data_IF_665086265345
#
_entry.id   IF_665086265345
#
_cell.length_a   1.000
_cell.length_b   1.000
_cell.length_c   1.000
_cell.angle_alpha   90.00
_cell.angle_beta   90.00
_cell.angle_gamma   90.00
#
_symmetry.space_group_name_H-M   'P 1'
#
loop_
_entity.id
_entity.type
_entity.pdbx_description
1 polymer ?
#
# COMPACT_ATOMS: atom_id res chain seq x y z
N UNK A 1 -0.22 -5.83 3.52
CA UNK A 1 0.84 -5.49 3.33
C UNK A 1 1.11 -5.44 1.78
N UNK A 2 1.91 -4.36 1.05
CA UNK A 2 1.73 -4.68 -0.62
C UNK A 2 3.59 -4.52 -0.50
N UNK A 3 3.99 -6.36 -0.71
CA UNK A 3 5.62 -6.59 -0.81
C UNK A 3 5.99 -6.40 -2.10
N UNK A 4 6.80 -5.87 -2.90
CA UNK A 4 7.77 -6.21 -3.97
C UNK A 4 8.09 -7.99 -3.57
N UNK A 5 8.29 -8.62 -5.10
CA UNK A 5 8.17 -9.86 -5.59
C UNK A 5 9.81 -10.38 -4.50
N UNK A 6 10.66 -9.66 -4.74
CA UNK A 6 12.33 -9.77 -4.37
C UNK A 6 12.13 -9.92 -3.07
N UNK A 7 11.43 -8.83 -2.24
CA UNK A 7 11.35 -9.29 -0.65
C UNK A 7 10.89 -9.68 -0.79
N UNK A 8 9.66 -10.30 -1.09
CA UNK A 8 9.37 -11.80 -0.50
C UNK A 8 9.70 -13.01 -0.54
N UNK A 9 10.53 -13.09 -1.55
CA UNK A 9 12.04 -14.10 -1.73
C UNK A 9 12.95 -14.06 -0.66
N UNK A 10 13.45 -13.09 -0.59
CA UNK A 10 14.99 -12.17 0.39
C UNK A 10 14.51 -12.30 2.30
N UNK A 11 13.35 -12.29 2.57
CA UNK A 11 13.15 -11.91 3.80
C UNK A 11 11.84 -13.22 4.36
N UNK A 12 11.90 -14.31 3.47
CA UNK A 12 10.96 -15.10 4.39
C UNK A 12 10.39 -15.60 5.58
N UNK A 13 11.63 -15.34 6.67
CA UNK A 13 10.80 -15.12 7.73
C UNK A 13 10.33 -14.43 8.57
N UNK A 14 10.41 -13.15 8.06
CA UNK A 14 9.82 -11.83 7.79
C UNK A 14 8.05 -11.83 7.36
N UNK A 15 7.94 -12.47 6.44
CA UNK A 15 6.74 -12.86 5.86
C UNK A 15 5.98 -13.66 6.32
N UNK A 16 6.75 -15.10 6.87
CA UNK A 16 6.13 -15.91 7.89
C UNK A 16 5.46 -15.27 8.94
N UNK A 17 6.22 -14.07 9.66
CA UNK A 17 5.30 -13.98 10.79
C UNK A 17 4.27 -13.04 10.25
N UNK A 18 4.38 -11.80 9.60
CA UNK A 18 3.00 -11.39 9.09
C UNK A 18 1.79 -12.28 8.48
N UNK A 19 2.15 -13.56 7.63
CA UNK A 19 1.21 -14.80 7.35
C UNK A 19 0.58 -15.10 8.38
N UNK A 20 1.82 -15.37 8.98
CA UNK A 20 0.99 -16.12 11.21
C UNK A 20 0.09 -15.14 11.39
N UNK A 21 0.26 -13.87 11.93
CA UNK A 21 -0.16 -13.34 12.02
C UNK A 21 -1.68 -12.78 11.42
N UNK A 22 -2.14 -13.46 10.63
CA UNK A 22 -3.09 -13.22 9.82
C UNK A 22 -3.41 -12.60 9.12
N UNK A 23 -2.27 -11.45 8.84
CA UNK A 23 -2.52 -10.24 7.49
C UNK A 23 -2.23 -11.01 6.26
N UNK A 24 -2.96 -9.54 5.11
CA UNK A 24 -3.06 -9.68 3.89
C UNK A 24 -1.15 -9.63 3.29
N UNK A 25 -1.07 -10.31 2.29
CA UNK A 25 0.01 -9.73 1.78
C UNK A 25 -0.68 -9.29 0.18
N UNK A 26 -0.25 -8.61 -0.19
CA UNK A 26 -0.39 -8.23 -1.70
C UNK A 26 0.49 -7.35 -2.64
N UNK A 27 0.56 -7.33 -4.14
CA UNK A 27 1.43 -7.80 -4.97
C UNK A 27 1.94 -6.41 -5.09
N UNK A 28 3.15 -5.74 -5.22
CA UNK A 28 3.96 -4.31 -5.37
C UNK A 28 5.15 -4.37 -6.32
N UNK A 29 4.84 -4.92 -7.67
CA UNK A 29 5.98 -5.41 -8.46
C UNK A 29 6.54 -6.29 -8.18
N UNK A 30 7.98 -6.24 -8.76
CA UNK A 30 9.05 -7.31 -8.35
C UNK A 30 10.16 -6.43 -7.70
N UNK A 31 10.57 -5.62 -8.64
CA UNK A 31 11.99 -4.79 -7.62
C UNK A 31 11.84 -3.18 -6.90
N UNK A 32 10.26 -3.08 -6.64
CA UNK A 32 9.67 -1.60 -6.58
C UNK A 32 10.21 -0.98 -7.98
N UNK A 33 9.49 -1.51 -9.16
CA UNK A 33 10.05 -0.91 -10.32
C UNK A 33 8.64 0.11 -10.88
N UNK A 34 8.73 1.34 -11.32
CA UNK A 34 7.76 2.04 -11.80
C UNK A 34 7.13 1.76 -13.19
N UNK A 35 6.44 1.08 -13.31
CA UNK A 35 5.40 0.32 -14.42
C UNK A 35 5.46 1.51 -15.69
N UNK A 36 5.35 2.75 -15.88
CA UNK A 36 5.67 3.84 -16.95
C UNK A 36 6.72 3.74 -17.24
N UNK A 37 7.34 3.53 -16.46
CA UNK A 37 9.58 3.95 -16.88
C UNK A 37 9.91 2.28 -17.60
N UNK A 38 9.22 1.02 -16.85
CA UNK A 38 9.51 -0.44 -17.40
C UNK A 38 8.99 -0.99 -18.87
N UNK A 39 8.74 -0.07 -19.87
CA UNK A 39 7.94 -0.38 -20.89
C UNK A 39 8.84 -1.80 -21.28
N UNK A 40 7.52 -2.63 -21.51
CA UNK A 40 7.77 -4.39 -22.17
C UNK A 40 8.47 -5.05 -21.75
N UNK A 41 8.38 -4.89 -19.80
CA UNK A 41 8.80 -5.97 -18.43
C UNK A 41 8.10 -6.33 -18.02
N UNK A 42 6.41 -5.27 -18.23
CA UNK A 42 5.34 -5.03 -16.98
C UNK A 42 5.31 -6.30 -16.93
N UNK A 43 4.58 -7.13 -17.47
CA UNK A 43 4.03 -8.50 -17.89
C UNK A 43 4.55 -9.50 -17.01
N UNK A 44 6.00 -9.99 -17.41
CA UNK A 44 6.89 -10.58 -16.78
C UNK A 44 7.19 -10.23 -15.36
N UNK A 45 7.66 -9.48 -14.96
CA UNK A 45 7.55 -9.22 -13.66
C UNK A 45 6.54 -9.34 -13.15
N UNK A 46 5.48 -9.00 -13.11
CA UNK A 46 4.22 -9.41 -12.64
C UNK A 46 4.46 -10.92 -12.71
N UNK A 47 3.90 -11.41 -13.74
CA UNK A 47 3.99 -13.08 -13.87
C UNK A 47 4.93 -13.76 -12.79
N UNK A 48 6.42 -13.19 -12.63
CA UNK A 48 7.38 -13.26 -11.78
C UNK A 48 6.87 -13.19 -9.89
N UNK A 49 6.29 -12.15 -9.91
CA UNK A 49 5.71 -12.06 -8.66
C UNK A 49 4.61 -12.55 -7.82
N UNK A 50 3.42 -12.88 -9.00
CA UNK A 50 2.28 -14.07 -8.84
C UNK A 50 3.04 -15.64 -8.54
N UNK A 51 3.99 -15.71 -9.17
CA UNK A 51 4.39 -17.26 -8.59
C UNK A 51 5.83 -17.31 -7.40
N UNK A 52 5.82 -16.34 -7.17
CA UNK A 52 6.45 -15.96 -5.90
C UNK A 52 5.84 -16.25 -4.86
N UNK A 53 4.56 -15.44 -5.03
CA UNK A 53 3.38 -15.36 -4.25
C UNK A 53 3.39 -16.63 -3.60
N UNK A 54 2.74 -17.16 -4.91
CA UNK A 54 2.21 -18.67 -5.12
C UNK A 54 3.21 -19.89 -3.78
N UNK A 55 4.02 -19.76 -4.83
CA UNK A 55 5.66 -20.72 -4.09
C UNK A 55 5.59 -20.09 -1.85
N UNK A 56 5.68 -19.02 -1.75
CA UNK A 56 6.19 -18.91 -0.41
C UNK A 56 4.76 -18.36 0.50
N UNK A 57 3.94 -17.23 -0.37
CA UNK A 57 2.63 -17.30 0.40
C UNK A 57 1.62 -17.99 0.56
N UNK A 58 1.39 -19.71 -0.01
CA UNK A 58 0.96 -20.55 -0.31
C UNK A 58 -0.59 -20.16 -1.53
N UNK A 59 -0.60 -18.75 -1.81
CA UNK A 59 -2.15 -18.34 -2.28
C UNK A 59 -1.72 -17.00 -3.32
N UNK A 60 -1.89 -16.93 -4.58
CA UNK A 60 -2.00 -15.82 -5.55
C UNK A 60 -2.52 -14.70 -4.86
N UNK A 61 -2.01 -13.13 -4.59
CA UNK A 61 -2.59 -12.18 -4.25
C UNK A 61 -4.06 -11.53 -5.07
N UNK A 62 -4.70 -10.86 -4.04
CA UNK A 62 -6.39 -10.74 -4.78
C UNK A 62 -6.06 -9.07 -5.48
N UNK A 63 -4.92 -8.46 -4.25
CA UNK A 63 -4.78 -6.78 -4.35
C UNK A 63 -3.30 -6.46 -4.69
N UNK A 64 -3.59 -5.39 -5.41
CA UNK A 64 -2.21 -4.71 -5.96
C UNK A 64 -2.21 -3.38 -5.99
N UNK A 65 -0.99 -3.04 -5.38
CA UNK A 65 -0.69 -1.59 -5.28
C UNK A 65 0.87 -1.46 -6.41
N UNK A 66 0.62 0.04 -6.72
CA UNK A 66 1.62 0.27 -8.04
C UNK A 66 2.58 0.37 -7.24
N UNK A 67 3.99 0.66 -7.40
CA UNK A 67 5.31 1.17 -6.81
C UNK A 67 5.17 2.47 -6.88
N UNK A 68 5.62 3.33 -6.64
CA UNK A 68 5.50 4.88 -7.17
C UNK A 68 3.60 5.48 -7.55
N UNK A 69 2.82 4.79 -6.71
CA UNK A 69 1.63 4.60 -7.46
C UNK A 69 1.39 5.00 -9.00
N UNK A 70 2.63 4.64 -9.61
CA UNK A 70 2.56 4.83 -11.28
C UNK A 70 1.57 3.37 -11.99
N UNK A 71 0.60 3.25 -12.45
CA UNK A 71 -0.55 2.16 -13.22
C UNK A 71 -0.55 2.61 -14.63
N UNK A 72 -0.60 1.57 -14.99
CA UNK A 72 -0.87 1.52 -16.18
C UNK A 72 -2.34 0.61 -17.32
N UNK A 73 -2.52 0.67 -18.34
CA UNK A 73 -4.25 0.05 -18.45
C UNK A 73 -3.19 -1.45 -18.61
N UNK A 74 -1.93 -1.94 -18.84
CA UNK A 74 -1.40 -3.05 -18.89
C UNK A 74 -1.61 -3.29 -17.74
N UNK A 75 -1.35 -3.39 -16.75
CA UNK A 75 -0.82 -3.85 -15.62
C UNK A 75 -2.85 -3.78 -14.91
N UNK A 76 -3.46 -3.00 -14.80
CA UNK A 76 -5.23 -3.17 -14.97
C UNK A 76 -5.81 -4.73 -15.88
N UNK A 77 -5.21 -4.42 -16.78
CA UNK A 77 -5.50 -5.47 -17.92
C UNK A 77 -4.98 -7.09 -17.07
N UNK A 78 -3.72 -6.82 -16.85
CA UNK A 78 -3.23 -8.01 -16.36
C UNK A 78 -3.69 -8.49 -14.68
N UNK A 79 -4.29 -7.44 -13.76
CA UNK A 79 -4.83 -7.80 -12.63
C UNK A 79 -6.34 -8.16 -13.04
N UNK A 80 -6.96 -7.94 -13.83
CA UNK A 80 -8.52 -8.76 -14.44
C UNK A 80 -8.03 -10.03 -15.15
N UNK A 81 -7.33 -10.27 -15.75
CA UNK A 81 -6.76 -11.73 -16.22
C UNK A 81 -6.48 -12.50 -15.07
N UNK A 82 -5.78 -12.08 -14.05
CA UNK A 82 -5.25 -12.76 -12.94
C UNK A 82 -6.38 -12.70 -11.70
N UNK A 83 -7.85 -12.65 -11.87
CA UNK A 83 -8.11 -12.33 -11.05
C UNK A 83 -8.22 -11.82 -9.37
N UNK A 84 -7.42 -10.53 -10.30
CA UNK A 84 -7.62 -9.63 -8.76
C UNK A 84 -8.78 -8.68 -8.34
N UNK A 85 -9.23 -8.98 -7.21
CA UNK A 85 -10.20 -7.83 -6.68
C UNK A 85 -9.94 -6.62 -6.71
N UNK A 86 -8.83 -5.77 -6.44
CA UNK A 86 -8.56 -4.74 -6.52
C UNK A 86 -7.42 -4.12 -6.20
N UNK A 87 -7.28 -2.95 -6.95
CA UNK A 87 -6.47 -1.95 -7.20
C UNK A 87 -6.10 -1.08 -5.46
N UNK A 88 -5.09 -0.12 -5.39
CA UNK A 88 -4.90 0.47 -4.26
C UNK A 88 -3.68 1.56 -4.75
N UNK A 89 -3.70 2.10 -5.97
CA UNK A 89 -2.92 3.03 -6.30
C UNK A 89 -3.22 4.51 -6.65
N UNK A 90 -4.56 4.70 -7.03
CA UNK A 90 -5.37 5.94 -7.26
C UNK A 90 -5.90 7.09 -6.65
N UNK A 91 -6.07 8.14 -6.69
CA UNK A 91 -6.69 9.26 -6.01
C UNK A 91 -7.50 10.03 -6.33
N UNK A 92 -8.42 8.88 -6.83
CA UNK A 92 -9.95 10.13 -7.19
C UNK A 92 -10.80 10.42 -6.29
N UNK A 93 -10.77 9.36 -5.16
CA UNK A 93 -12.07 9.62 -4.20
C UNK A 93 -11.33 9.64 -2.93
N UNK A 94 -11.89 9.82 -2.08
CA UNK A 94 -12.42 9.45 -0.45
C UNK A 94 -12.62 7.90 0.10
N UNK A 95 -13.20 7.49 -0.60
CA UNK A 95 -14.03 6.15 -0.54
C UNK A 95 -13.66 5.10 -1.65
N UNK A 96 -13.59 3.90 -1.18
CA UNK A 96 -13.47 2.54 -2.54
C UNK A 96 -14.72 2.97 -3.76
N UNK A 97 -14.50 2.95 -4.51
CA UNK A 97 -14.97 3.00 -6.20
C UNK A 97 -14.56 2.08 -7.01
N UNK A 98 -15.28 1.55 -7.97
CA UNK A 98 -15.27 0.53 -8.86
C UNK A 98 -15.15 0.94 -9.98
N UNK A 99 -13.66 0.40 -10.26
CA UNK A 99 -13.07 0.86 -12.01
C UNK A 99 -13.60 -0.08 -12.86
N UNK A 100 -14.22 0.72 -14.07
CA UNK A 100 -15.03 0.11 -15.11
C UNK A 100 -14.23 0.21 -16.53
N UNK A 101 -13.57 -1.22 -16.82
CA UNK A 101 -12.68 -1.17 -18.21
C UNK A 101 -13.27 -2.07 -19.28
N UNK A 102 -12.57 -1.94 -20.31
CA UNK A 102 -13.02 -3.00 -21.35
C UNK A 102 -12.98 -4.73 -21.20
N UNK A 103 -11.75 -5.00 -20.34
CA UNK A 103 -12.02 -6.27 -20.01
C UNK A 103 -12.53 -7.31 -18.93
N UNK A 104 -13.17 -6.19 -17.72
CA UNK A 104 -14.09 -6.67 -17.07
C UNK A 104 -13.84 -4.82 -15.92
N UNK A 105 -14.19 -5.77 -14.47
CA UNK A 105 -14.37 -4.24 -13.42
C UNK A 105 -13.13 -4.72 -12.12
N UNK A 106 -12.68 -3.77 -11.57
CA UNK A 106 -11.71 -3.75 -10.36
C UNK A 106 -12.51 -3.37 -9.77
N UNK A 107 -12.14 -3.32 -8.24
CA UNK A 107 -12.47 -1.68 -7.21
C UNK A 107 -11.29 -1.47 -6.87
N UNK A 108 -10.93 0.04 -6.81
CA UNK A 108 -9.89 0.57 -6.35
C UNK A 108 -10.41 1.57 -4.77
N UNK A 109 -9.20 1.01 -4.05
CA UNK A 109 -9.30 1.15 -2.71
C UNK A 109 -8.42 2.50 -2.64
N UNK A 110 -8.57 3.98 -2.75
CA UNK A 110 -7.92 4.79 -2.84
C UNK A 110 -6.64 4.95 -1.60
N UNK A 111 -5.75 5.45 -2.66
CA UNK A 111 -4.47 6.31 -1.57
C UNK A 111 -4.57 7.64 -1.75
N UNK A 112 -3.88 8.17 -0.61
CA UNK A 112 -4.16 9.73 -0.57
C UNK A 112 -2.64 10.25 0.30
N UNK A 113 -1.81 11.22 -0.72
CA UNK A 113 -0.83 11.87 -0.37
C UNK A 113 -0.70 12.58 1.29
N UNK A 114 -2.06 12.81 1.62
CA UNK A 114 -2.22 13.51 3.50
C UNK A 114 -2.16 12.13 4.03
N UNK A 115 -1.92 10.50 3.63
CA UNK A 115 -2.13 9.41 4.76
C UNK A 115 -0.83 9.20 4.55
N UNK A 116 -0.07 9.05 3.73
CA UNK A 116 1.01 8.36 3.17
C UNK A 116 2.46 9.18 4.04
N UNK A 117 2.99 8.44 4.78
CA UNK A 117 4.59 9.00 5.88
C UNK A 117 5.67 9.39 4.61
N UNK A 118 5.61 9.40 3.26
CA UNK A 118 6.68 9.90 2.08
C UNK A 118 6.43 11.39 2.24
N UNK A 119 5.83 11.58 2.11
CA UNK A 119 5.42 13.75 2.07
C UNK A 119 5.93 14.02 3.58
N UNK A 120 5.91 13.38 4.88
CA UNK A 120 6.21 14.55 5.71
C UNK A 120 7.99 13.86 6.10
N UNK A 121 8.16 12.86 5.64
CA UNK A 121 9.17 12.09 5.80
C UNK A 121 10.57 12.03 5.39
N UNK A 122 10.46 11.72 3.93
CA UNK A 122 11.31 11.58 2.93
C UNK A 122 12.25 12.61 2.80
N UNK A 123 13.07 12.24 2.24
CA UNK A 123 14.09 13.09 1.74
C UNK A 123 15.35 12.28 1.01
N UNK A 124 15.16 12.57 -0.58
CA UNK A 124 15.58 11.57 -0.90
C UNK A 124 16.80 12.51 -2.09
N UNK A 125 17.89 12.96 -2.06
CA UNK A 125 18.51 13.73 -3.18
C UNK A 125 18.32 12.94 -4.67
N UNK A 126 18.83 11.52 -4.91
CA UNK A 126 18.81 10.83 -6.15
C UNK A 126 17.43 10.84 -7.06
N UNK A 127 16.56 11.00 -6.28
CA UNK A 127 15.00 11.43 -7.21
C UNK A 127 14.46 12.91 -6.79
N UNK A 128 15.34 13.60 -6.61
CA UNK A 128 15.05 15.33 -6.71
C UNK A 128 14.26 14.95 -5.57
N UNK A 129 13.48 14.89 -4.26
CA UNK A 129 12.77 14.79 -3.31
C UNK A 129 13.68 15.35 -2.39
N UNK A 130 14.12 16.55 -2.24
CA UNK A 130 14.75 17.38 -1.40
C UNK A 130 14.04 18.12 -0.14
N UNK A 131 13.03 17.78 0.03
CA UNK A 131 11.75 18.40 1.43
C UNK A 131 12.16 18.75 2.90
N UNK A 132 12.09 19.52 3.65
CA UNK A 132 12.19 19.43 4.81
C UNK A 132 11.52 18.09 6.09
N UNK A 133 12.39 17.24 6.30
CA UNK A 133 12.00 16.06 7.05
C UNK A 133 11.41 16.85 8.66
N UNK A 134 9.91 16.87 8.62
CA UNK A 134 9.84 16.67 9.68
C UNK A 134 9.51 16.15 11.09
N UNK A 135 9.54 16.61 12.20
CA UNK A 135 9.53 16.52 13.11
C UNK A 135 8.46 14.87 13.81
N UNK A 136 8.51 13.74 13.80
CA UNK A 136 7.63 12.73 14.24
C UNK A 136 6.30 13.01 14.05
N UNK A 137 6.27 14.10 15.85
CA UNK A 137 5.10 14.40 16.22
C UNK A 137 3.98 15.03 14.62
N UNK A 138 4.65 15.91 14.63
CA UNK A 138 4.13 16.65 13.24
C UNK A 138 3.59 16.19 12.02
N UNK A 139 4.53 15.29 11.39
CA UNK A 139 4.06 14.23 10.26
C UNK A 139 2.73 13.44 10.65
N UNK A 140 2.63 12.73 11.86
CA UNK A 140 2.11 12.20 12.01
C UNK A 140 0.37 12.69 12.90
N UNK A 141 0.49 14.00 13.15
CA UNK A 141 -0.38 14.99 13.60
C UNK A 141 -1.40 14.98 12.44
N UNK A 142 -0.96 15.07 11.03
CA UNK A 142 -1.87 15.33 9.85
C UNK A 142 -2.40 14.22 9.70
N UNK A 143 -2.36 12.57 9.86
CA UNK A 143 -2.76 11.51 9.52
C UNK A 143 -3.86 11.08 10.91
N UNK A 144 -3.63 12.12 11.67
CA UNK A 144 -4.76 12.28 12.73
C UNK A 144 -5.98 13.27 12.10
N UNK A 145 -5.43 14.47 11.69
CA UNK A 145 -6.66 14.84 11.24
C UNK A 145 -7.28 14.52 10.17
N UNK A 146 -6.94 14.09 9.24
CA UNK A 146 -7.45 13.00 7.91
C UNK A 146 -8.16 12.25 8.65
N UNK A 147 -7.79 10.98 9.98
CA UNK A 147 -8.50 10.30 10.44
C UNK A 147 -10.05 10.59 10.55
N UNK A 148 -9.77 12.04 11.63
CA UNK A 148 -10.98 12.30 12.60
C UNK A 148 -12.08 13.08 11.60
N UNK A 149 -12.20 13.29 10.58
CA UNK A 149 -12.41 13.86 9.18
C UNK A 149 -13.49 13.07 8.99
N UNK A 150 -12.70 11.82 8.34
CA UNK A 150 -13.29 10.27 7.92
C UNK A 150 -13.77 9.63 8.75
N UNK A 151 -13.28 9.73 9.90
CA UNK A 151 -14.60 9.23 11.49
C UNK A 151 -15.43 9.98 11.38
N UNK A 152 -15.55 11.03 11.42
CA UNK A 152 -16.84 11.96 11.38
C UNK A 152 -17.58 11.97 10.46
N UNK A 153 -17.26 11.42 9.34
CA UNK A 153 -18.10 11.36 8.13
C UNK A 153 -18.70 9.66 7.95
N UNK A 154 -18.24 8.60 8.80
CA UNK A 154 -18.13 7.37 8.77
C UNK A 154 -17.66 6.92 7.63
N UNK A 155 -16.71 7.25 6.93
CA UNK A 155 -15.76 6.88 5.89
C UNK A 155 -15.12 6.12 6.16
N UNK A 156 -14.04 5.57 4.86
CA UNK A 156 -12.73 4.68 4.56
C UNK A 156 -11.59 5.41 5.56
N UNK A 157 -10.66 5.48 6.00
CA UNK A 157 -9.71 5.67 5.84
C UNK A 157 -8.29 4.93 5.57
N UNK A 158 -7.25 5.03 5.29
CA UNK A 158 -5.72 4.32 4.81
C UNK A 158 -5.04 5.37 5.58
N UNK A 159 -4.34 4.24 6.15
CA UNK A 159 -2.69 5.17 6.62
C UNK A 159 -1.82 4.07 5.78
N UNK A 160 -0.80 4.67 5.21
CA UNK A 160 0.20 4.11 4.14
C UNK A 160 1.35 4.40 4.98
N UNK A 161 2.39 3.41 5.41
CA UNK A 161 3.45 3.63 5.76
C UNK A 161 4.99 2.56 5.17
N UNK A 162 5.88 3.37 5.35
CA UNK A 162 7.03 2.84 4.80
C UNK A 162 8.15 2.27 5.79
N UNK A 163 8.55 0.96 5.86
CA UNK A 163 9.33 0.40 7.07
C UNK A 163 10.68 1.61 7.21
N UNK A 164 11.47 1.75 6.23
CA UNK A 164 12.38 2.42 5.58
C UNK A 164 12.13 4.31 6.50
N UNK A 165 11.13 4.28 6.30
CA UNK A 165 10.98 6.06 7.20
C UNK A 165 10.15 6.01 8.48
N UNK A 166 9.08 5.09 8.50
CA UNK A 166 8.48 5.00 10.26
C UNK A 166 8.77 3.96 10.99
N UNK A 167 9.55 2.91 10.38
CA UNK A 167 10.35 2.44 11.11
C UNK A 167 11.34 2.30 12.04
N UNK A 168 11.68 4.06 11.79
CA UNK A 168 12.63 4.50 12.91
C UNK A 168 12.32 4.88 14.48
N UNK A 169 13.05 4.80 15.35
CA UNK A 169 12.46 4.40 16.74
C UNK A 169 11.39 5.52 16.92
N UNK A 170 12.19 6.76 17.10
CA UNK A 170 11.17 7.96 17.00
C UNK A 170 10.03 8.13 16.40
N UNK A 171 9.94 7.89 14.86
CA UNK A 171 8.67 8.12 14.26
C UNK A 171 7.74 6.54 14.60
N UNK A 172 8.55 5.25 14.60
CA UNK A 172 7.50 4.37 14.99
C UNK A 172 6.59 4.68 16.50
N UNK A 173 7.25 5.42 17.73
CA UNK A 173 6.89 5.30 18.68
C UNK A 173 5.08 5.95 18.67
N UNK A 174 5.25 7.15 17.72
CA UNK A 174 4.21 8.01 17.85
C UNK A 174 3.46 7.07 16.63
N UNK A 175 3.72 6.35 15.81
CA UNK A 175 2.78 5.42 15.29
C UNK A 175 1.79 4.18 16.33
N UNK A 176 2.88 3.58 17.12
CA UNK A 176 2.34 3.01 18.04
C UNK A 176 1.52 3.48 18.88
N UNK A 177 1.35 4.63 18.92
CA UNK A 177 0.32 5.85 20.09
C UNK A 177 -0.77 5.97 19.05
N UNK A 178 -0.84 6.62 17.55
CA UNK A 178 -1.67 6.26 17.33
C UNK A 178 -2.47 5.22 16.97
N UNK A 179 -2.15 4.07 16.17
CA UNK A 179 -2.36 2.88 16.69
C UNK A 179 -3.34 2.51 17.95
N UNK A 180 -2.92 2.66 19.21
CA UNK A 180 -3.32 2.63 20.63
C UNK A 180 -5.10 3.51 20.55
N UNK A 181 -4.48 4.76 20.15
CA UNK A 181 -5.81 5.58 19.63
C UNK A 181 -6.53 5.36 19.02
N UNK A 182 -6.60 5.09 17.84
CA UNK A 182 -7.36 4.66 17.03
C UNK A 182 -8.22 3.38 17.68
N UNK A 183 -7.50 2.26 17.95
CA UNK A 183 -8.27 0.95 18.44
C UNK A 183 -9.15 1.45 19.62
N UNK A 184 -9.01 2.66 19.97
CA UNK A 184 -9.62 3.00 21.53
C UNK A 184 -10.76 3.49 21.41
N UNK A 185 -11.08 4.23 19.95
CA UNK A 185 -12.04 4.78 19.36
C UNK A 185 -13.06 4.07 19.28
N UNK A 186 -14.36 3.94 19.70
CA UNK A 186 -15.66 3.23 19.30
C UNK A 186 -16.30 3.21 17.88
N UNK A 187 -16.55 2.18 17.36
CA UNK A 187 -17.26 1.98 15.79
C UNK A 187 -16.25 2.10 14.73
N UNK A 188 -14.88 1.76 15.05
CA UNK A 188 -13.41 1.61 14.11
C UNK A 188 -13.36 0.11 13.68
N UNK A 189 -13.41 -0.13 12.70
CA UNK A 189 -13.17 -1.82 12.28
C UNK A 189 -11.62 -1.10 11.48
N UNK A 190 -10.65 -2.00 12.04
CA UNK A 190 -9.39 -2.60 11.43
C UNK A 190 -9.70 -3.68 10.58
N UNK A 191 -10.11 -3.45 8.89
CA UNK A 191 -10.32 -4.42 8.45
C UNK A 191 -8.67 -4.95 7.43
N UNK A 192 -8.44 -5.71 6.84
CA UNK A 192 -7.56 -6.45 6.09
C UNK A 192 -8.57 -5.56 4.07
N UNK A 193 -7.70 -4.86 3.09
CA UNK A 193 -8.52 -4.58 2.35
C UNK A 193 -9.19 -5.96 1.44
N UNK A 194 -8.41 -7.16 1.42
CA UNK A 194 -9.42 -8.08 1.13
C UNK A 194 -10.71 -8.53 1.29
N UNK A 195 -11.04 -7.92 2.85
CA UNK A 195 -12.29 -8.00 3.83
C UNK A 195 -13.48 -6.98 3.01
#
# INVERSE_FOLDING_TARGET
FFIPGWCIKEYQSQIELILKDGHEIGHHGYLHEDPIKTYGNQKEWFEKTLEIHKDICGKYPIGYRAPVYNITDEVIDLMIENKFKYDSSMMADDIPYELQTPKGNLYEIPVHWGTDDWPPFAHYEEIGYMMPVQAPSKGLFGFWEEFEAQYEAGVFFMLIIHPFLTGRLARWKQVEKWIEKTLSTKNVWFAKLED
#
